data_IF_135515018778
#
_entry.id   IF_135515018778
#
_cell.length_a   1.000
_cell.length_b   1.000
_cell.length_c   1.000
_cell.angle_alpha   90.00
_cell.angle_beta   90.00
_cell.angle_gamma   90.00
#
_symmetry.space_group_name_H-M   'P 1'
#
loop_
_entity.id
_entity.type
_entity.pdbx_description
1 polymer ?
#
# COMPACT_ATOMS: atom_id res chain seq x y z
N UNK A 1 -30.02 -105.00 -18.54
CA UNK A 1 -28.60 -104.78 -19.27
C UNK A 1 -28.07 -103.57 -19.91
N UNK A 2 -28.34 -102.11 -20.09
CA UNK A 2 -27.82 -101.34 -19.53
C UNK A 2 -26.64 -101.43 -20.48
N UNK A 3 -26.35 -100.31 -20.72
CA UNK A 3 -26.67 -98.48 -20.72
C UNK A 3 -26.78 -97.42 -21.14
N UNK A 4 -27.13 -96.29 -20.78
CA UNK A 4 -27.47 -94.42 -21.17
C UNK A 4 -25.75 -94.21 -21.93
N UNK A 5 -26.05 -93.73 -23.07
CA UNK A 5 -24.93 -93.08 -23.27
C UNK A 5 -25.11 -91.68 -23.61
N UNK A 6 -24.63 -90.67 -22.43
CA UNK A 6 -25.26 -89.37 -22.32
C UNK A 6 -24.20 -88.73 -22.89
N UNK A 7 -24.59 -87.63 -23.75
CA UNK A 7 -24.53 -86.59 -24.31
C UNK A 7 -23.92 -85.73 -23.67
N UNK A 8 -22.39 -85.60 -23.62
CA UNK A 8 -21.88 -84.12 -22.92
C UNK A 8 -21.45 -83.14 -23.31
N UNK A 9 -22.54 -82.41 -22.79
CA UNK A 9 -22.66 -80.65 -23.44
C UNK A 9 -21.30 -80.15 -23.32
N UNK A 10 -20.31 -79.95 -24.35
CA UNK A 10 -19.37 -78.59 -24.61
C UNK A 10 -19.78 -77.44 -23.73
N UNK A 11 -19.48 -77.08 -22.66
CA UNK A 11 -19.57 -76.08 -22.00
C UNK A 11 -18.40 -75.30 -22.52
N UNK A 12 -18.77 -74.02 -23.37
CA UNK A 12 -17.73 -73.22 -23.78
C UNK A 12 -17.89 -72.45 -22.38
N UNK A 13 -16.55 -71.99 -21.57
CA UNK A 13 -16.33 -71.17 -20.35
C UNK A 13 -16.24 -70.41 -21.45
N UNK A 14 -17.12 -68.91 -21.59
CA UNK A 14 -15.94 -67.64 -21.98
C UNK A 14 -15.48 -67.13 -20.89
N UNK A 15 -14.33 -66.48 -21.58
CA UNK A 15 -13.43 -65.85 -20.30
C UNK A 15 -13.83 -64.44 -20.30
N UNK A 16 -14.91 -64.16 -19.77
CA UNK A 16 -15.42 -62.81 -19.14
C UNK A 16 -14.90 -62.27 -18.13
N UNK A 17 -13.55 -63.10 -17.60
CA UNK A 17 -12.35 -62.32 -16.96
C UNK A 17 -11.75 -60.98 -17.56
N UNK A 18 -11.10 -60.96 -18.49
CA UNK A 18 -10.56 -60.37 -19.54
C UNK A 18 -11.12 -59.27 -19.54
N UNK A 19 -12.58 -59.37 -19.81
CA UNK A 19 -13.34 -57.85 -19.74
C UNK A 19 -13.76 -57.00 -18.71
N UNK A 20 -13.51 -57.11 -17.89
CA UNK A 20 -14.26 -57.19 -16.46
C UNK A 20 -12.15 -56.34 -15.82
N UNK A 21 -11.30 -56.98 -16.13
CA UNK A 21 -9.85 -56.31 -15.71
C UNK A 21 -10.09 -55.59 -16.25
N UNK A 22 -10.10 -55.20 -17.87
CA UNK A 22 -10.28 -53.97 -18.62
C UNK A 22 -11.13 -52.73 -18.19
N UNK A 23 -12.68 -53.35 -17.86
CA UNK A 23 -13.66 -52.44 -17.10
C UNK A 23 -13.18 -51.61 -15.93
N UNK A 24 -12.50 -52.48 -15.07
CA UNK A 24 -11.76 -52.13 -13.75
C UNK A 24 -11.07 -51.24 -14.04
N UNK A 25 -10.02 -51.51 -14.68
CA UNK A 25 -8.74 -50.56 -15.45
C UNK A 25 -9.01 -49.11 -16.06
N UNK A 26 -10.47 -49.10 -16.88
CA UNK A 26 -10.52 -47.81 -17.19
C UNK A 26 -11.75 -47.20 -16.23
N UNK A 27 -12.03 -47.86 -14.90
CA UNK A 27 -12.69 -46.94 -13.78
C UNK A 27 -11.39 -46.59 -13.14
N UNK A 28 -10.83 -47.20 -13.26
CA UNK A 28 -9.58 -46.81 -12.03
C UNK A 28 -8.74 -45.53 -12.81
N UNK A 29 -8.28 -45.79 -13.53
CA UNK A 29 -7.78 -44.23 -14.48
C UNK A 29 -9.16 -43.11 -14.69
N UNK A 30 -10.08 -43.35 -14.54
CA UNK A 30 -10.78 -42.06 -14.68
C UNK A 30 -10.96 -41.42 -13.70
N UNK A 31 -11.05 -42.80 -12.68
CA UNK A 31 -11.16 -42.10 -11.37
C UNK A 31 -9.79 -41.36 -10.93
N UNK A 32 -8.48 -41.71 -11.48
CA UNK A 32 -7.05 -41.15 -10.92
C UNK A 32 -6.98 -39.86 -11.43
N UNK A 33 -7.68 -39.64 -12.67
CA UNK A 33 -7.74 -38.24 -13.74
C UNK A 33 -8.88 -37.19 -12.97
N UNK A 34 -9.85 -37.70 -12.68
CA UNK A 34 -11.09 -37.02 -12.27
C UNK A 34 -10.06 -36.64 -10.40
N UNK A 35 -9.60 -37.30 -9.67
CA UNK A 35 -8.96 -37.55 -8.24
C UNK A 35 -7.77 -36.53 -8.58
N UNK A 36 -7.05 -36.31 -9.54
CA UNK A 36 -5.53 -35.28 -10.00
C UNK A 36 -6.06 -33.88 -10.12
N UNK A 37 -7.37 -34.11 -11.06
CA UNK A 37 -8.27 -32.40 -11.60
C UNK A 37 -8.88 -31.70 -9.96
N UNK A 38 -8.93 -32.55 -8.98
CA UNK A 38 -10.15 -31.97 -8.05
C UNK A 38 -8.63 -31.59 -7.15
N UNK A 39 -7.32 -32.47 -7.08
CA UNK A 39 -6.45 -31.75 -6.15
C UNK A 39 -5.77 -30.33 -6.93
N UNK A 40 -5.63 -30.47 -8.22
CA UNK A 40 -5.41 -29.00 -9.08
C UNK A 40 -5.92 -28.24 -8.93
N UNK A 41 -7.46 -28.62 -8.62
CA UNK A 41 -8.46 -27.33 -8.56
C UNK A 41 -8.19 -27.09 -7.27
N UNK A 42 -8.17 -27.63 -6.38
CA UNK A 42 -7.98 -27.29 -4.57
C UNK A 42 -7.09 -26.16 -4.57
N UNK A 43 -5.63 -27.00 -5.11
CA UNK A 43 -4.37 -26.42 -4.86
C UNK A 43 -4.51 -25.06 -5.28
N UNK A 44 -4.67 -24.97 -6.42
CA UNK A 44 -5.31 -23.67 -7.14
C UNK A 44 -5.86 -22.51 -6.48
N UNK A 45 -6.97 -22.88 -5.77
CA UNK A 45 -7.96 -22.28 -5.28
C UNK A 45 -7.43 -21.97 -3.76
N UNK A 46 -6.57 -22.55 -3.31
CA UNK A 46 -5.83 -22.70 -1.81
C UNK A 46 -4.87 -21.60 -2.15
N UNK A 47 -3.94 -21.55 -2.81
CA UNK A 47 -3.06 -20.40 -3.24
C UNK A 47 -3.64 -19.10 -3.69
N UNK A 48 -5.05 -18.70 -4.37
CA UNK A 48 -5.64 -18.02 -4.38
C UNK A 48 -6.05 -16.98 -3.79
N UNK A 49 -6.28 -18.38 -2.46
CA UNK A 49 -7.19 -17.47 -1.01
C UNK A 49 -6.30 -17.16 0.10
N UNK A 50 -5.12 -17.83 -0.19
CA UNK A 50 -3.68 -17.54 0.34
C UNK A 50 -2.92 -16.08 0.09
N UNK A 51 -2.98 -15.86 -1.45
CA UNK A 51 -2.32 -14.59 -2.14
C UNK A 51 -3.47 -13.22 -1.66
N UNK A 52 -4.76 -13.14 -2.00
CA UNK A 52 -5.93 -12.39 -0.66
C UNK A 52 -5.95 -12.22 0.20
N UNK A 53 -5.72 -13.48 0.78
CA UNK A 53 -5.73 -13.17 2.21
C UNK A 53 -4.35 -12.00 2.72
N UNK A 54 -3.29 -12.67 2.27
CA UNK A 54 -2.17 -12.03 2.70
C UNK A 54 -2.29 -10.11 1.82
N UNK A 55 -2.73 -9.97 0.84
CA UNK A 55 -2.98 -9.13 0.42
C UNK A 55 -3.67 -7.76 0.95
N UNK A 56 -4.96 -8.45 1.71
CA UNK A 56 -5.84 -7.40 2.37
C UNK A 56 -5.02 -7.41 3.87
N UNK A 57 -4.30 -8.62 4.87
CA UNK A 57 -3.64 -7.73 5.66
C UNK A 57 -2.52 -7.24 5.46
N UNK A 58 -1.86 -7.24 4.20
CA UNK A 58 -0.70 -5.83 4.23
C UNK A 58 -1.47 -4.43 3.80
N UNK A 59 -2.53 -4.58 3.09
CA UNK A 59 -3.47 -3.28 3.31
C UNK A 59 -4.33 -2.68 4.32
N UNK A 60 -4.30 -3.86 5.09
CA UNK A 60 -4.42 -2.80 6.89
C UNK A 60 -3.86 -2.66 7.33
N UNK A 61 -2.56 -3.14 7.30
CA UNK A 61 -1.41 -2.59 7.92
C UNK A 61 -0.98 -1.69 7.47
N UNK A 62 -0.57 -1.23 5.88
CA UNK A 62 -0.50 0.13 5.15
C UNK A 62 -1.83 1.44 5.86
N UNK A 63 -3.22 0.90 5.75
CA UNK A 63 -4.01 2.03 6.49
C UNK A 63 -4.11 1.85 8.05
N UNK A 64 -3.42 1.24 8.64
CA UNK A 64 -3.21 1.67 10.16
C UNK A 64 -2.17 2.71 10.14
N UNK A 65 -0.91 2.76 9.39
CA UNK A 65 0.27 3.51 9.35
C UNK A 65 -0.57 5.19 8.92
N UNK A 66 -1.41 5.08 7.71
CA UNK A 66 -2.11 5.98 7.61
C UNK A 66 -2.72 6.61 8.68
N UNK A 67 -3.24 5.93 9.34
CA UNK A 67 -4.53 6.94 10.46
C UNK A 67 -3.77 7.20 11.23
N UNK A 68 -2.76 6.29 11.92
CA UNK A 68 -2.25 6.99 13.11
C UNK A 68 -0.95 8.11 12.27
N UNK A 69 -0.54 8.35 11.61
CA UNK A 69 0.04 9.48 10.85
C UNK A 69 -0.67 10.63 10.81
N UNK A 70 -2.09 10.55 10.72
CA UNK A 70 -3.40 11.29 10.48
C UNK A 70 -3.56 12.25 11.63
N UNK A 71 -3.46 11.03 12.76
CA UNK A 71 -3.51 11.48 14.32
C UNK A 71 -2.71 12.29 14.64
N UNK A 72 -1.06 12.10 14.06
CA UNK A 72 -0.08 12.73 14.38
C UNK A 72 -0.12 14.05 13.55
N UNK A 73 -0.42 14.44 12.94
CA UNK A 73 -0.65 15.69 11.84
C UNK A 73 -1.40 16.45 12.94
N UNK A 74 -2.34 16.08 13.37
CA UNK A 74 -3.37 16.98 14.71
C UNK A 74 -2.56 17.48 15.29
N UNK A 75 -2.52 18.68 15.30
CA UNK A 75 -2.74 19.86 16.55
C UNK A 75 -0.94 20.47 16.48
N UNK A 76 0.05 20.25 17.75
CA UNK A 76 1.30 20.82 17.56
C UNK A 76 2.04 19.87 18.08
N UNK A 77 3.47 20.15 18.21
CA UNK A 77 4.31 19.05 19.56
C UNK A 77 4.17 19.74 20.74
N UNK A 78 3.37 21.12 20.93
CA UNK A 78 3.10 21.07 22.25
C UNK A 78 1.86 20.57 22.58
N UNK A 79 0.94 20.48 21.94
CA UNK A 79 -0.44 19.59 22.36
C UNK A 79 -0.43 18.04 22.04
N UNK A 80 0.01 17.96 21.33
CA UNK A 80 0.70 16.42 20.82
C UNK A 80 1.87 15.56 21.17
N UNK A 81 2.08 14.60 22.38
CA UNK A 81 3.45 14.09 22.20
C UNK A 81 4.17 13.31 20.86
N UNK A 82 2.99 12.63 20.45
CA UNK A 82 3.47 12.05 19.01
C UNK A 82 3.32 12.45 18.10
N UNK A 83 3.27 14.20 18.02
CA UNK A 83 3.17 15.15 16.38
C UNK A 83 4.34 14.58 15.92
N UNK A 84 3.87 14.77 14.63
CA UNK A 84 4.55 14.15 13.39
C UNK A 84 4.16 15.51 12.28
N UNK A 85 4.77 16.65 12.16
CA UNK A 85 4.89 17.35 11.42
C UNK A 85 6.51 17.99 11.38
N UNK A 86 6.65 19.30 10.29
CA UNK A 86 7.80 19.78 9.78
C UNK A 86 8.25 20.69 11.42
N UNK A 87 9.31 20.18 12.31
CA UNK A 87 9.71 21.46 13.24
C UNK A 87 9.96 22.65 12.94
N UNK A 88 10.71 22.77 11.38
CA UNK A 88 11.17 24.21 11.50
C UNK A 88 9.90 25.35 11.03
N UNK A 89 10.68 26.62 11.74
CA UNK A 89 9.71 27.53 11.42
C UNK A 89 9.50 28.18 10.21
N UNK A 90 10.47 27.50 9.27
CA UNK A 90 10.29 28.19 7.86
C UNK A 90 9.99 26.64 7.38
N UNK A 91 8.71 26.06 6.95
CA UNK A 91 8.43 25.12 6.19
C UNK A 91 9.69 24.55 5.10
N UNK A 92 10.13 23.72 4.87
CA UNK A 92 11.37 23.32 4.27
C UNK A 92 10.58 22.03 2.96
N UNK A 93 11.07 22.80 1.77
CA UNK A 93 10.74 21.86 0.70
C UNK A 93 10.65 20.56 0.89
N UNK A 94 12.16 19.71 1.40
CA UNK A 94 12.93 18.67 1.56
C UNK A 94 12.68 18.02 2.78
N UNK A 95 11.43 18.20 4.09
CA UNK A 95 11.16 17.78 4.85
C UNK A 95 10.65 16.29 4.52
N UNK A 96 10.68 15.45 5.61
CA UNK A 96 10.21 14.43 5.26
C UNK A 96 10.12 13.64 6.93
N UNK A 97 9.24 12.80 7.37
CA UNK A 97 9.70 11.88 9.01
C UNK A 97 8.95 10.65 8.73
N UNK A 98 9.66 9.54 9.26
CA UNK A 98 9.31 8.09 9.31
C UNK A 98 7.93 7.83 10.47
N UNK A 99 7.20 6.84 10.59
CA UNK A 99 6.46 6.63 11.99
C UNK A 99 6.87 5.23 11.62
N UNK A 100 7.21 4.04 12.18
CA UNK A 100 8.04 2.89 12.20
C UNK A 100 7.15 1.53 13.07
N UNK A 101 6.68 0.95 13.12
CA UNK A 101 6.28 -0.29 13.62
C UNK A 101 7.25 -1.42 14.14
N UNK A 102 8.32 -0.90 13.06
CA UNK A 102 9.38 -2.46 13.73
C UNK A 102 10.76 -1.99 13.20
N UNK A 103 11.64 -2.55 13.80
CA UNK A 103 13.22 -1.88 13.67
C UNK A 103 13.87 -2.15 12.13
N UNK A 104 13.19 -2.77 11.53
CA UNK A 104 13.57 -3.52 10.44
C UNK A 104 13.88 -2.19 9.21
N UNK A 105 13.18 -1.53 9.28
CA UNK A 105 13.65 -0.59 8.07
C UNK A 105 14.67 0.07 7.58
N UNK A 106 14.58 -0.18 6.21
CA UNK A 106 15.49 0.02 4.88
C UNK A 106 14.88 1.17 4.28
N UNK A 107 16.11 2.10 3.86
CA UNK A 107 16.13 2.74 2.70
C UNK A 107 15.43 2.21 1.21
N UNK A 108 15.97 1.00 0.99
CA UNK A 108 15.60 0.36 -0.05
C UNK A 108 14.03 -0.05 -0.20
N UNK A 109 13.41 0.16 0.88
CA UNK A 109 11.75 -0.70 0.92
C UNK A 109 10.47 0.55 0.43
N UNK A 110 11.23 2.04 0.56
CA UNK A 110 10.67 3.69 0.42
C UNK A 110 10.86 3.69 -1.35
N UNK A 111 10.81 3.06 -2.18
CA UNK A 111 11.12 3.57 -3.73
C UNK A 111 10.93 5.31 -4.08
N UNK A 112 10.61 6.17 -2.79
CA UNK A 112 10.54 7.25 -3.01
C UNK A 112 11.72 8.10 -2.45
N UNK A 113 12.31 6.78 -1.57
CA UNK A 113 13.46 7.64 -0.94
C UNK A 113 14.81 8.00 -1.54
N UNK A 114 14.74 9.70 -0.57
CA UNK A 114 15.96 10.12 -0.85
C UNK A 114 16.95 10.93 -0.27
N UNK A 115 17.97 10.80 0.08
CA UNK A 115 19.14 11.29 0.69
C UNK A 115 19.17 13.07 0.92
N UNK A 116 18.31 13.76 -0.06
CA UNK A 116 17.94 14.99 -0.21
C UNK A 116 17.25 14.94 0.89
N UNK A 117 16.15 14.60 1.16
CA UNK A 117 15.21 14.94 2.14
C UNK A 117 15.52 14.49 3.75
N UNK A 118 15.01 15.35 4.88
CA UNK A 118 15.55 14.81 6.06
C UNK A 118 15.12 13.81 6.58
N UNK A 119 14.56 12.98 6.59
CA UNK A 119 14.07 11.36 6.40
C UNK A 119 14.22 11.48 7.89
N UNK A 120 13.42 11.87 9.15
CA UNK A 120 13.41 12.10 10.42
C UNK A 120 12.60 11.01 10.82
N UNK A 121 13.17 10.23 11.81
CA UNK A 121 12.50 9.79 12.78
C UNK A 121 12.13 10.22 14.21
N UNK A 122 10.74 10.37 14.27
CA UNK A 122 10.74 11.26 15.30
C UNK A 122 10.34 10.91 16.40
N UNK A 123 11.01 11.48 18.03
CA UNK A 123 10.82 10.57 19.13
C UNK A 123 10.20 11.65 19.83
N UNK A 124 9.89 11.15 21.22
CA UNK A 124 9.37 12.35 22.23
C UNK A 124 10.22 13.60 22.71
N UNK A 125 10.16 14.82 22.30
CA UNK A 125 11.00 15.73 22.88
C UNK A 125 12.57 16.01 21.44
N UNK A 126 12.66 15.14 20.60
CA UNK A 126 13.49 15.23 19.74
C UNK A 126 12.47 14.89 18.34
N UNK A 127 11.93 15.84 17.06
CA UNK A 127 11.44 15.76 16.14
C UNK A 127 12.31 15.08 15.42
N UNK A 128 13.78 15.80 15.23
CA UNK A 128 14.67 16.11 14.35
C UNK A 128 16.17 14.53 14.28
N UNK A 129 14.96 13.30 14.88
CA UNK A 129 16.05 12.67 15.15
C UNK A 129 16.16 11.67 13.45
N UNK A 130 17.48 11.55 13.29
CA UNK A 130 17.68 10.60 11.83
C UNK A 130 18.08 8.94 12.39
N UNK A 131 18.21 8.79 13.47
CA UNK A 131 18.22 7.19 13.76
C UNK A 131 16.65 6.93 13.62
N UNK A 132 17.40 5.37 13.32
CA UNK A 132 15.85 4.55 12.71
C UNK A 132 15.17 3.80 13.79
N UNK A 133 14.43 3.74 14.20
CA UNK A 133 13.76 3.07 15.58
C UNK A 133 12.22 3.28 15.52
N UNK A 134 11.59 2.18 15.97
CA UNK A 134 10.21 2.19 16.21
C UNK A 134 9.57 3.04 16.60
N UNK A 135 8.84 3.57 16.15
CA UNK A 135 8.36 4.96 17.37
C UNK A 135 6.81 5.31 16.94
N UNK A 136 6.14 4.05 16.41
CA UNK A 136 4.39 3.78 16.26
C UNK A 136 4.08 3.70 17.58
N UNK A 137 2.56 3.69 17.58
CA UNK A 137 2.11 3.77 19.02
C UNK A 137 1.39 2.12 18.33
N UNK A 138 1.06 1.75 17.79
CA UNK A 138 0.84 0.40 17.05
C UNK A 138 2.18 -0.48 17.02
N UNK A 139 1.82 -1.35 17.77
CA UNK A 139 2.92 -2.77 17.36
C UNK A 139 2.40 -3.62 16.80
N UNK A 140 1.15 -4.41 16.71
CA UNK A 140 0.88 -5.39 16.32
C UNK A 140 0.47 -5.24 14.55
N UNK A 141 0.44 -4.33 14.05
CA UNK A 141 1.19 -4.38 12.29
C UNK A 141 1.98 -3.82 12.21
N UNK A 142 3.03 -4.87 11.15
CA UNK A 142 3.89 -4.43 10.69
C UNK A 142 3.72 -2.94 9.61
N UNK A 143 4.25 -2.40 9.60
CA UNK A 143 4.14 -1.14 8.70
C UNK A 143 5.27 0.15 8.74
N UNK A 144 5.84 0.98 7.89
CA UNK A 144 6.16 1.88 7.36
C UNK A 144 5.37 3.12 7.56
N UNK A 145 5.28 4.13 7.91
CA UNK A 145 4.85 5.41 6.81
C UNK A 145 5.70 6.60 6.60
N UNK A 146 6.10 7.36 6.08
CA UNK A 146 6.46 8.31 5.53
C UNK A 146 5.43 9.84 5.42
N UNK A 147 6.03 10.63 5.48
CA UNK A 147 5.08 11.46 5.33
C UNK A 147 6.28 13.22 4.94
N UNK A 148 6.24 13.52 4.32
CA UNK A 148 6.41 14.94 3.23
C UNK A 148 5.10 15.87 2.95
N UNK A 149 6.07 17.26 2.79
CA UNK A 149 5.18 18.17 2.09
C UNK A 149 5.11 17.88 0.79
N UNK A 150 3.80 18.18 0.00
CA UNK A 150 3.68 18.21 -1.53
C UNK A 150 3.89 19.54 -1.90
N UNK A 151 5.34 19.50 -2.78
CA UNK A 151 5.66 20.41 -4.08
C UNK A 151 5.13 20.42 -5.50
N UNK A 152 5.36 21.89 -6.01
CA UNK A 152 5.17 21.75 -7.70
C UNK A 152 5.84 20.75 -8.33
N UNK A 153 6.48 20.11 -7.95
CA UNK A 153 7.40 18.60 -8.42
C UNK A 153 6.78 17.64 -8.28
N UNK A 154 5.85 17.87 -7.39
CA UNK A 154 4.87 16.33 -7.35
C UNK A 154 4.19 16.60 -8.06
N UNK A 155 3.32 17.66 -8.14
CA UNK A 155 1.91 18.17 -8.73
C UNK A 155 2.13 17.89 -10.33
N UNK A 156 3.37 18.48 -10.57
CA UNK A 156 3.96 18.36 -12.18
C UNK A 156 4.01 17.04 -12.67
N UNK A 157 4.39 15.81 -11.59
CA UNK A 157 4.64 14.53 -11.92
C UNK A 157 2.83 13.93 -12.01
N UNK A 158 2.49 14.26 -11.31
CA UNK A 158 0.63 13.95 -10.83
C UNK A 158 0.17 14.65 -12.73
N UNK A 159 0.34 15.15 -13.75
CA UNK A 159 0.45 16.22 -14.43
C UNK A 159 0.03 17.43 -14.36
N UNK A 160 -0.12 18.16 -13.15
CA UNK A 160 0.04 19.18 -13.55
C UNK A 160 0.26 20.06 -14.85
N UNK A 161 -0.29 20.42 -15.40
CA UNK A 161 0.07 21.61 -16.42
C UNK A 161 -0.87 23.28 -16.09
N UNK A 162 -0.77 24.11 -17.00
CA UNK A 162 -1.87 25.53 -17.22
C UNK A 162 -3.65 24.96 -17.54
N UNK A 163 -2.84 23.43 -18.90
CA UNK A 163 -4.20 23.29 -18.97
C UNK A 163 -5.14 22.50 -17.98
N UNK A 164 -4.50 21.66 -16.93
CA UNK A 164 -5.10 20.77 -15.82
C UNK A 164 -4.66 21.08 -14.66
N UNK A 165 -4.89 22.49 -14.17
CA UNK A 165 -4.39 22.95 -12.82
C UNK A 165 -4.77 22.44 -11.26
N UNK A 166 -3.43 21.86 -11.05
CA UNK A 166 -4.00 21.18 -9.60
C UNK A 166 -3.85 21.66 -8.75
N UNK A 167 -3.19 23.10 -8.62
CA UNK A 167 -3.09 24.09 -7.60
C UNK A 167 -3.19 25.36 -8.13
N UNK A 168 -3.61 26.38 -7.90
CA UNK A 168 -3.62 28.27 -7.92
C UNK A 168 -2.16 28.36 -8.31
N UNK A 169 -1.11 29.11 -9.06
CA UNK A 169 -0.02 29.40 -8.76
C UNK A 169 -0.53 30.63 -8.53
N UNK A 170 0.09 30.81 -7.28
CA UNK A 170 0.71 32.32 -6.84
C UNK A 170 1.82 32.79 -6.24
N UNK A 171 2.60 31.66 -6.86
CA UNK A 171 4.36 32.45 -6.61
C UNK A 171 5.08 33.11 -8.09
N UNK A 172 4.23 32.89 -9.04
CA UNK A 172 4.91 32.79 -10.56
C UNK A 172 5.96 32.56 -11.23
N UNK A 173 5.82 30.94 -10.43
CA UNK A 173 6.90 29.89 -10.96
C UNK A 173 6.35 29.09 -11.89
N UNK A 174 6.51 29.69 -13.24
CA UNK A 174 6.05 28.94 -14.39
C UNK A 174 7.09 27.93 -14.87
N UNK A 175 8.39 27.47 -14.50
CA UNK A 175 9.30 26.67 -14.83
C UNK A 175 8.79 25.08 -13.97
N UNK A 176 9.28 24.04 -15.09
CA UNK A 176 8.96 23.14 -14.82
C UNK A 176 10.48 22.38 -13.41
N UNK A 177 9.59 22.02 -12.23
CA UNK A 177 10.62 21.60 -11.64
C UNK A 177 11.45 20.02 -11.33
N UNK A 178 12.29 19.97 -10.42
CA UNK A 178 13.08 18.74 -10.65
C UNK A 178 13.16 18.12 -9.07
N UNK A 179 13.76 16.72 -8.92
CA UNK A 179 13.88 16.52 -7.84
C UNK A 179 14.44 17.00 -6.82
N UNK A 180 15.99 17.74 -7.51
CA UNK A 180 16.95 18.26 -6.97
C UNK A 180 16.29 20.11 -6.40
N UNK A 181 15.30 20.55 -7.45
CA UNK A 181 14.60 21.74 -7.52
C UNK A 181 13.20 21.40 -7.30
N UNK A 182 12.61 20.92 -5.91
CA UNK A 182 11.32 20.79 -5.94
C UNK A 182 10.07 21.23 -6.09
N UNK A 183 10.44 23.09 -6.24
CA UNK A 183 9.76 24.27 -6.09
C UNK A 183 8.88 24.21 -4.74
N UNK A 184 7.93 25.46 -4.76
CA UNK A 184 7.17 25.63 -4.20
C UNK A 184 6.06 24.63 -3.35
N UNK A 185 6.03 24.75 -1.44
CA UNK A 185 4.96 24.17 -1.07
C UNK A 185 3.34 24.29 -1.84
N UNK A 186 3.17 23.39 -1.86
CA UNK A 186 1.15 23.37 -2.14
C UNK A 186 0.56 23.23 -0.90
N UNK A 187 -0.26 24.35 -0.52
CA UNK A 187 -1.03 25.16 0.67
C UNK A 187 -2.27 24.29 0.43
N UNK A 188 -3.15 24.52 1.08
CA UNK A 188 -4.38 24.28 0.88
C UNK A 188 -5.66 25.51 1.76
N UNK A 189 -6.45 26.38 1.01
CA UNK A 189 -6.56 27.35 2.40
C UNK A 189 -7.37 28.42 1.03
N UNK A 190 -6.93 29.78 1.41
CA UNK A 190 -7.90 30.79 0.95
C UNK A 190 -6.65 31.61 -0.38
N UNK A 191 -6.01 31.27 -1.27
CA UNK A 191 -5.06 31.76 -2.07
C UNK A 191 -5.27 33.22 -1.50
N UNK A 192 -6.03 34.05 -1.12
CA UNK A 192 -6.29 35.42 -1.87
C UNK A 192 -7.07 36.27 -1.24
N UNK A 193 -7.63 37.21 -0.22
CA UNK A 193 -8.74 37.99 0.85
C UNK A 193 -10.17 38.11 -0.26
N UNK A 194 -9.98 37.97 -1.55
CA UNK A 194 -11.21 37.60 -2.16
C UNK A 194 -11.85 36.42 -2.08
N UNK A 195 -11.38 35.07 -1.92
CA UNK A 195 -11.45 33.66 -2.09
C UNK A 195 -12.25 33.27 -1.39
N UNK A 196 -13.17 32.69 -1.76
CA UNK A 196 -14.86 32.30 -0.84
C UNK A 196 -14.45 30.53 -0.81
N UNK A 197 -13.70 30.01 -1.45
CA UNK A 197 -13.73 28.81 -1.72
C UNK A 197 -12.48 28.46 -1.34
N UNK A 198 -11.72 27.54 -0.51
CA UNK A 198 -10.42 26.97 -0.38
C UNK A 198 -10.37 26.02 -1.24
N UNK A 199 -8.73 26.13 -1.78
CA UNK A 199 -8.38 25.75 -2.66
C UNK A 199 -6.99 25.03 -2.22
N UNK A 200 -6.36 24.14 -3.48
CA UNK A 200 -5.15 23.72 -3.37
C UNK A 200 -4.13 25.47 -3.89
N UNK A 201 -3.19 25.73 -3.52
CA UNK A 201 -2.55 26.66 -4.24
C UNK A 201 -0.89 26.66 -3.70
N UNK A 202 0.00 27.55 -4.78
CA UNK A 202 1.11 28.20 -4.20
C UNK A 202 1.25 29.63 -3.96
N UNK A 203 2.10 30.36 -2.85
CA UNK A 203 2.60 31.22 -2.39
C UNK A 203 3.65 32.13 -2.28
N UNK A 204 4.53 33.21 -2.83
CA UNK A 204 5.87 33.93 -3.11
C UNK A 204 6.08 34.30 -1.34
N UNK A 205 4.88 34.59 -0.50
CA UNK A 205 4.62 35.25 0.63
C UNK A 205 4.58 34.08 1.62
N UNK A 206 5.04 34.48 3.11
CA UNK A 206 4.08 33.31 4.16
C UNK A 206 3.03 33.07 4.04
N UNK A 207 2.21 32.13 4.07
CA UNK A 207 0.53 31.88 4.54
C UNK A 207 0.66 31.36 5.95
N UNK A 208 -0.86 31.74 6.55
CA UNK A 208 -0.91 31.22 6.95
C UNK A 208 -1.78 29.55 7.63
N UNK A 209 -1.90 29.22 6.13
CA UNK A 209 -2.47 28.01 5.84
C UNK A 209 -1.35 26.74 5.89
N UNK A 210 -1.73 25.65 6.09
CA UNK A 210 -0.89 24.59 6.16
C UNK A 210 -0.99 24.03 4.98
N UNK A 211 0.77 23.30 4.75
CA UNK A 211 0.93 22.85 3.58
C UNK A 211 -0.25 21.01 3.33
N UNK A 212 0.09 20.98 1.87
CA UNK A 212 -0.53 19.64 1.84
C UNK A 212 0.56 18.39 1.74
N UNK A 213 0.15 17.83 2.52
CA UNK A 213 1.19 16.45 2.96
C UNK A 213 0.84 15.33 2.04
N UNK A 214 1.96 14.69 1.42
CA UNK A 214 1.58 13.37 0.95
C UNK A 214 2.54 12.23 2.04
N UNK A 215 1.20 11.31 2.48
CA UNK A 215 1.39 10.51 3.23
C UNK A 215 1.43 8.59 2.52
N UNK A 216 2.83 8.22 2.81
CA UNK A 216 2.93 6.91 1.96
C UNK A 216 2.73 6.14 2.99
N UNK A 217 2.55 4.66 3.36
CA UNK A 217 2.62 3.66 3.96
C UNK A 217 2.36 2.27 3.20
N UNK A 218 3.30 1.30 3.46
CA UNK A 218 3.56 0.50 3.15
C UNK A 218 3.22 -0.55 4.58
N UNK A 219 2.06 -1.75 4.32
CA UNK A 219 2.17 -2.75 4.92
C UNK A 219 3.07 -4.28 4.78
N UNK A 220 3.32 -4.87 5.63
CA UNK A 220 4.26 -6.25 5.37
C UNK A 220 3.78 -7.62 6.15
N UNK A 221 3.29 -8.21 5.89
CA UNK A 221 2.85 -9.70 6.12
C UNK A 221 3.49 -11.08 5.30
N UNK A 222 4.12 -11.90 5.79
CA UNK A 222 4.61 -13.03 5.47
C UNK A 222 5.47 -13.18 3.98
N UNK A 223 5.99 -11.80 3.61
CA UNK A 223 6.53 -11.27 2.60
C UNK A 223 5.81 -10.93 1.59
N UNK A 224 4.64 -10.82 1.66
CA UNK A 224 3.29 -9.67 0.86
C UNK A 224 3.90 -7.77 1.64
N UNK A 225 3.49 -7.45 0.22
CA UNK A 225 3.57 -5.79 0.68
C UNK A 225 2.63 -5.39 0.11
N UNK A 226 1.78 -4.37 0.84
CA UNK A 226 1.12 -3.16 -0.10
C UNK A 226 1.45 -1.54 0.52
N UNK A 227 1.30 -0.87 -1.10
CA UNK A 227 1.67 0.83 -0.31
C UNK A 227 0.42 1.45 -0.47
N UNK A 228 0.26 2.28 -0.21
CA UNK A 228 -1.06 3.49 -0.12
C UNK A 228 -0.20 4.67 0.16
N UNK A 229 -0.59 5.69 -0.45
CA UNK A 229 -0.49 7.13 -1.24
C UNK A 229 -1.64 7.90 -0.78
N UNK A 230 -1.58 8.97 0.37
CA UNK A 230 -2.76 9.11 0.36
C UNK A 230 -1.88 11.09 0.35
N UNK A 231 -2.83 12.38 -0.49
CA UNK A 231 -2.82 13.64 0.23
C UNK A 231 -3.38 14.04 1.35
N UNK A 232 -2.96 14.50 2.16
CA UNK A 232 -3.72 15.37 3.46
C UNK A 232 -3.66 16.55 3.16
N UNK A 233 -4.84 17.22 3.65
CA UNK A 233 -5.03 18.64 3.44
C UNK A 233 -5.53 18.97 5.08
N UNK A 234 -4.57 19.40 5.54
CA UNK A 234 -5.18 20.24 6.77
C UNK A 234 -6.28 21.15 6.91
N UNK A 235 -7.54 21.32 7.58
CA UNK A 235 -8.64 22.32 7.90
C UNK A 235 -7.53 23.58 7.45
N UNK A 236 -8.92 24.27 6.43
CA UNK A 236 -8.58 25.62 5.87
C UNK A 236 -8.22 26.33 6.57
N UNK A 237 -8.67 26.45 7.69
CA UNK A 237 -9.02 27.70 8.82
C UNK A 237 -10.35 28.82 8.04
N UNK A 238 -10.16 29.68 8.35
CA UNK A 238 -10.90 30.97 8.05
C UNK A 238 -10.24 31.56 6.53
N UNK A 239 -11.21 32.35 5.52
CA UNK A 239 -10.94 33.34 4.92
C UNK A 239 -9.90 34.27 5.44
N UNK A 240 -9.03 34.88 4.52
CA UNK A 240 -7.91 35.86 4.57
C UNK A 240 -8.43 37.44 5.04
#
# INVERSE_FOLDING_TARGET
>A
MTGFNSKEGIRTYHNSMGGALIAALLLVAISTIMGATILFATSTDLQISGNFRRAMATFYAAEAGIAETAVRLGGSSLSNPGYLGDPSPILQANWSAYVLSSPEWNPQYDPEYSGGFTNYFPSSGNLTNTAVFPNSVQTALPYWTKIRHKTEYDAERAGHSSLTPHYQDGDGIIATHSLNNRGSLVFFGFPSENALIPTSFTSANPTPYSPVEIVISQGQVEGATSLIQVEVAHPSGPPL
#
